data_IF_685505781836
#
_entry.id   IF_685505781836
#
_cell.length_a   1.000
_cell.length_b   1.000
_cell.length_c   1.000
_cell.angle_alpha   90.00
_cell.angle_beta   90.00
_cell.angle_gamma   90.00
#
_symmetry.space_group_name_H-M   'P 1'
#
loop_
_entity.id
_entity.type
_entity.pdbx_description
1 polymer ?
#
# COMPACT_ATOMS: atom_id res chain seq x y z
N UNK A 1 -5.65 -24.24 -0.62
CA UNK A 1 -6.22 -23.05 0.76
C UNK A 1 -5.64 -21.86 -0.44
N UNK A 2 -6.85 -21.04 -0.37
CA UNK A 2 -6.10 -19.45 -1.21
C UNK A 2 -5.14 -19.21 0.06
N UNK A 3 -4.66 -18.20 -0.50
CA UNK A 3 -4.12 -17.05 0.26
C UNK A 3 -5.03 -15.58 0.42
N UNK A 4 -5.00 -14.90 1.47
CA UNK A 4 -5.76 -13.65 1.59
C UNK A 4 -5.58 -12.41 1.13
N UNK A 5 -5.86 -11.89 0.38
CA UNK A 5 -5.69 -10.76 -0.41
C UNK A 5 -6.16 -9.57 0.69
N UNK A 6 -5.07 -8.42 0.66
CA UNK A 6 -4.78 -7.61 1.43
C UNK A 6 -4.59 -6.19 0.71
N UNK A 7 -5.28 -5.30 0.53
CA UNK A 7 -5.47 -4.34 -0.26
C UNK A 7 -4.74 -3.04 0.62
N UNK A 8 -3.21 -2.66 0.42
CA UNK A 8 -3.07 -1.49 0.95
C UNK A 8 -3.41 0.01 0.43
N UNK A 9 -4.29 0.96 0.86
CA UNK A 9 -4.53 2.15 0.34
C UNK A 9 -4.11 3.41 0.69
N UNK A 10 -3.43 4.55 0.50
CA UNK A 10 -3.21 5.75 0.49
C UNK A 10 -3.37 6.82 -0.26
N UNK A 11 -2.81 7.45 -0.40
CA UNK A 11 -3.41 8.84 -1.30
C UNK A 11 -2.91 8.38 -2.61
N UNK A 12 -1.60 8.85 -2.66
CA UNK A 12 -1.58 9.22 -4.52
C UNK A 12 -0.64 7.17 -4.61
N UNK A 13 -0.64 6.41 -4.03
CA UNK A 13 -0.06 5.03 -4.34
C UNK A 13 1.30 4.88 -4.79
N UNK A 14 1.92 6.28 -4.30
CA UNK A 14 3.65 6.51 -4.77
C UNK A 14 4.34 6.08 -3.26
N UNK A 15 4.04 5.90 -2.08
CA UNK A 15 5.18 6.32 -0.90
C UNK A 15 4.32 5.03 -0.40
N UNK A 16 3.32 5.39 0.78
CA UNK A 16 2.96 4.29 2.15
C UNK A 16 2.38 3.12 1.86
N UNK A 17 1.61 3.26 0.87
CA UNK A 17 0.51 1.96 0.17
C UNK A 17 1.79 0.91 -1.08
N UNK A 18 2.81 1.57 -1.20
CA UNK A 18 3.89 0.85 -1.87
C UNK A 18 4.94 0.40 -1.30
N UNK A 19 5.14 0.53 -0.35
CA UNK A 19 5.91 0.27 0.98
C UNK A 19 5.65 -0.70 1.10
N UNK A 20 3.96 -0.89 1.76
CA UNK A 20 3.30 -1.81 2.69
C UNK A 20 3.27 -2.87 1.38
N UNK A 21 2.72 -2.80 0.23
CA UNK A 21 2.91 -3.67 -0.46
C UNK A 21 4.13 -4.42 -0.96
N UNK A 22 5.28 -3.73 -0.88
CA UNK A 22 6.68 -4.56 -0.91
C UNK A 22 6.76 -4.92 -0.08
N UNK A 23 7.00 -4.72 1.59
CA UNK A 23 7.12 -5.35 2.62
C UNK A 23 6.15 -6.46 2.65
N UNK A 24 5.00 -6.49 2.52
CA UNK A 24 4.16 -7.56 2.70
C UNK A 24 4.42 -8.48 1.19
N UNK A 25 4.74 -8.35 0.63
CA UNK A 25 5.20 -9.58 -0.62
C UNK A 25 6.72 -10.11 -0.27
N UNK A 26 7.67 -9.13 0.43
CA UNK A 26 8.81 -9.77 0.69
C UNK A 26 8.81 -10.94 1.90
N UNK A 27 7.91 -10.35 3.26
CA UNK A 27 8.08 -11.25 4.20
C UNK A 27 6.71 -12.07 4.58
N UNK A 28 5.64 -11.59 3.64
CA UNK A 28 4.71 -12.63 3.88
C UNK A 28 4.10 -13.67 2.44
N UNK A 29 4.64 -13.59 1.17
CA UNK A 29 4.38 -13.69 0.00
C UNK A 29 3.94 -15.51 0.21
N UNK A 30 4.13 -16.07 0.86
CA UNK A 30 3.23 -17.53 1.28
C UNK A 30 2.03 -17.62 1.68
N UNK A 31 1.42 -16.02 2.79
CA UNK A 31 0.38 -16.27 3.10
C UNK A 31 -0.45 -15.13 2.61
N UNK A 32 -0.08 -14.05 2.11
CA UNK A 32 -0.88 -12.63 1.54
C UNK A 32 -0.37 -12.70 -0.22
N UNK A 33 -1.61 -12.33 -0.69
CA UNK A 33 -1.79 -11.63 -1.84
C UNK A 33 -1.43 -10.46 -1.53
N UNK A 34 -0.56 -9.49 -1.73
CA UNK A 34 -0.69 -7.99 -1.48
C UNK A 34 -0.82 -7.03 -2.53
N UNK A 35 -1.65 -6.20 -2.64
CA UNK A 35 -1.96 -5.19 -3.62
C UNK A 35 -1.46 -3.98 -2.74
N UNK A 36 -1.82 -3.30 -3.78
CA UNK A 36 -2.00 -1.69 -3.34
C UNK A 36 -2.71 -0.54 -4.65
N UNK A 37 -3.31 0.66 -4.11
CA UNK A 37 -4.07 1.22 -4.43
C UNK A 37 -3.74 3.08 -3.95
N UNK A 38 -4.14 3.70 -4.83
CA UNK A 38 -4.37 5.40 -4.29
C UNK A 38 -5.76 5.83 -4.47
N UNK A 39 -6.55 6.23 -3.93
CA UNK A 39 -7.86 7.45 -3.45
C UNK A 39 -7.49 8.34 -5.08
N UNK A 40 -6.15 8.93 -5.20
CA UNK A 40 -5.80 9.69 -6.09
C UNK A 40 -4.28 9.66 -6.78
N UNK A 41 -4.45 8.49 -7.78
CA UNK A 41 -2.68 7.88 -7.99
C UNK A 41 -1.94 9.40 -8.75
N UNK A 42 -1.19 8.68 -8.16
CA UNK A 42 0.33 9.84 -8.84
C UNK A 42 0.44 9.46 -10.14
N UNK A 43 0.30 8.28 -10.32
CA UNK A 43 0.95 7.56 -11.58
C UNK A 43 2.51 7.49 -11.65
N UNK A 44 2.82 7.57 -10.70
CA UNK A 44 4.54 6.81 -10.68
C UNK A 44 5.05 6.71 -9.16
N UNK A 45 6.15 6.04 -8.99
CA UNK A 45 6.39 5.83 -7.41
C UNK A 45 7.43 6.81 -7.15
N UNK A 46 7.86 7.61 -6.20
CA UNK A 46 8.66 8.52 -5.68
C UNK A 46 10.06 7.60 -5.34
N UNK A 47 10.69 8.08 -5.93
CA UNK A 47 12.49 7.94 -6.17
C UNK A 47 12.53 7.65 -4.33
N UNK A 48 12.62 8.63 -3.56
CA UNK A 48 12.72 8.34 -2.06
C UNK A 48 12.56 7.12 -1.40
N UNK A 49 10.75 6.71 -1.99
CA UNK A 49 10.66 5.14 -1.82
C UNK A 49 11.15 4.04 -2.09
N UNK A 50 11.50 4.36 -3.78
CA UNK A 50 12.57 3.25 -4.00
C UNK A 50 14.09 3.00 -2.97
N UNK A 51 14.30 4.40 -3.18
CA UNK A 51 15.46 4.52 -2.80
C UNK A 51 15.55 4.12 -0.90
N UNK A 52 14.49 4.27 0.15
CA UNK A 52 14.26 3.23 1.23
C UNK A 52 14.05 1.85 1.42
N UNK A 53 13.22 1.48 0.16
CA UNK A 53 13.06 0.20 0.01
C UNK A 53 14.57 -0.77 -0.28
N UNK A 54 15.54 -0.30 -1.51
CA UNK A 54 16.71 -0.61 -1.86
C UNK A 54 17.26 -0.44 -0.21
N UNK A 55 17.61 -0.01 0.62
CA UNK A 55 18.19 -0.05 1.69
C UNK A 55 18.29 -0.80 2.29
N UNK A 56 17.16 -1.43 2.74
CA UNK A 56 16.29 -2.42 3.49
C UNK A 56 16.50 -3.90 2.77
N UNK A 57 17.31 -3.86 1.55
CA UNK A 57 16.91 -4.80 0.57
C UNK A 57 15.74 -5.72 0.49
N UNK A 58 14.47 -4.75 0.04
CA UNK A 58 13.29 -5.06 -0.26
C UNK A 58 13.09 -5.26 -1.69
N UNK A 59 12.95 -5.82 -2.71
CA UNK A 59 12.66 -5.90 -3.66
C UNK A 59 11.55 -4.48 -4.28
N UNK A 60 11.64 -3.86 -5.51
CA UNK A 60 10.47 -2.80 -5.66
C UNK A 60 10.11 -3.78 -7.21
N UNK A 61 10.29 -5.13 -7.64
CA UNK A 61 9.64 -5.30 -8.93
C UNK A 61 8.64 -5.62 -8.79
N UNK A 62 7.89 -5.45 -10.30
CA UNK A 62 6.63 -5.17 -10.53
C UNK A 62 5.54 -4.65 -10.12
N UNK A 63 6.26 -3.54 -8.93
CA UNK A 63 5.35 -2.06 -8.20
C UNK A 63 4.77 -0.91 -9.11
N UNK A 64 3.66 -0.81 -8.91
CA UNK A 64 3.68 0.76 -9.71
C UNK A 64 2.68 1.41 -9.34
N UNK A 65 2.00 2.64 -9.15
CA UNK A 65 1.54 3.22 -8.76
C UNK A 65 -0.11 3.17 -9.57
N UNK A 66 -1.11 2.93 -9.13
CA UNK A 66 -2.28 2.90 -9.54
C UNK A 66 -3.25 3.36 -8.66
N UNK A 67 -5.10 3.29 -9.35
CA UNK A 67 -6.05 3.53 -8.05
C UNK A 67 -6.85 2.87 -8.10
N UNK A 68 -7.77 2.82 -7.65
CA UNK A 68 -8.87 2.26 -6.80
C UNK A 68 -9.30 1.53 -7.87
N UNK A 69 -9.97 2.18 -9.23
CA UNK A 69 -10.59 1.44 -10.04
C UNK A 69 -10.04 0.11 -11.06
N UNK A 70 -8.47 0.18 -10.70
CA UNK A 70 -7.61 -0.77 -10.95
C UNK A 70 -7.69 -2.39 -10.17
N UNK A 71 -8.21 -2.05 -9.38
CA UNK A 71 -8.17 -3.05 -8.01
C UNK A 71 -9.49 -4.31 -8.23
N UNK A 72 -9.37 -5.50 -8.46
CA UNK A 72 -10.54 -6.35 -8.37
C UNK A 72 -10.77 -6.74 -7.19
N UNK A 73 -11.55 -6.44 -6.52
CA UNK A 73 -12.17 -5.99 -5.02
C UNK A 73 -12.96 -7.78 -4.68
N UNK A 74 -12.74 -8.44 -5.85
CA UNK A 74 -13.43 -10.08 -5.43
C UNK A 74 -12.04 -10.48 -4.41
N UNK A 75 -10.88 -10.13 -5.01
CA UNK A 75 -9.55 -11.04 -4.18
C UNK A 75 -9.13 -10.61 -3.42
N UNK A 76 -10.30 -9.44 -2.72
CA UNK A 76 -9.83 -8.86 -1.49
C UNK A 76 -10.47 -8.89 -0.29
N UNK A 77 -9.64 -9.40 0.60
CA UNK A 77 -9.98 -9.47 2.13
C UNK A 77 -10.23 -8.92 2.84
N UNK A 78 -9.21 -7.93 3.05
CA UNK A 78 -9.22 -6.73 3.80
C UNK A 78 -8.69 -5.85 3.08
N UNK A 79 -8.68 -4.48 3.20
CA UNK A 79 -8.37 -3.22 3.29
C UNK A 79 -7.56 -2.53 4.28
N UNK A 80 -6.61 -2.28 3.97
CA UNK A 80 -5.90 -1.68 5.48
C UNK A 80 -5.04 0.17 4.34
N UNK A 81 -6.31 1.13 5.33
CA UNK A 81 -6.25 2.44 4.86
C UNK A 81 -5.13 3.17 5.96
N UNK A 82 -4.18 3.46 5.54
CA UNK A 82 -2.67 4.25 5.36
C UNK A 82 -2.93 5.66 5.79
N UNK A 83 -4.14 6.37 4.91
CA UNK A 83 -4.23 7.48 4.80
C UNK A 83 -5.34 7.81 5.69
N UNK A 84 -6.35 7.42 6.43
CA UNK A 84 -7.52 7.63 6.89
C UNK A 84 -8.90 8.50 6.14
N UNK A 85 -8.96 7.66 5.42
CA UNK A 85 -9.93 7.92 4.20
C UNK A 85 -11.43 7.04 5.16
N UNK A 86 -12.84 7.44 4.94
CA UNK A 86 -14.04 6.75 5.33
C UNK A 86 -13.88 5.76 4.28
N UNK A 87 -14.07 4.52 4.84
CA UNK A 87 -14.24 3.21 4.38
C UNK A 87 -15.05 3.55 3.00
N UNK A 88 -16.28 3.73 3.11
CA UNK A 88 -17.11 3.91 1.72
C UNK A 88 -16.52 5.07 0.65
N UNK A 89 -15.45 5.29 0.66
CA UNK A 89 -14.93 5.50 -0.34
C UNK A 89 -13.85 4.84 -0.68
N UNK A 90 -13.00 4.12 0.08
CA UNK A 90 -11.91 3.11 -0.60
C UNK A 90 -12.86 1.61 -1.52
N UNK A 91 -13.94 1.13 -1.40
CA UNK A 91 -14.44 0.38 -1.39
C UNK A 91 -15.91 0.07 -2.04
N UNK A 92 -16.31 -0.40 -3.11
CA UNK A 92 -17.56 -0.55 -3.09
C UNK A 92 -18.73 -1.09 -2.49
N UNK A 93 -20.09 -0.77 -2.65
CA UNK A 93 -21.27 -1.43 -1.52
C UNK A 93 -21.06 -3.12 -1.37
N UNK A 94 -20.72 -3.58 -2.30
CA UNK A 94 -20.95 -5.09 -2.44
C UNK A 94 -19.40 -5.40 -1.64
N UNK A 95 -18.47 -4.66 -1.43
CA UNK A 95 -17.45 -5.39 -0.61
C UNK A 95 -17.61 -5.81 0.40
N UNK A 96 -17.51 -7.12 0.88
CA UNK A 96 -18.19 -8.10 2.10
C UNK A 96 -16.58 -8.49 3.03
N UNK A 97 -15.62 -7.56 2.51
CA UNK A 97 -14.21 -8.05 3.75
C UNK A 97 -14.25 -6.83 4.81
N UNK A 98 -12.96 -7.09 5.41
CA UNK A 98 -12.93 -6.10 6.42
C UNK A 98 -11.98 -4.96 6.34
N UNK A 99 -12.53 -3.65 6.77
CA UNK A 99 -11.21 -2.92 6.75
C UNK A 99 -10.91 -2.03 7.59
N UNK A 100 -9.24 -1.99 7.69
CA UNK A 100 -8.67 -1.66 9.08
C UNK A 100 -7.98 -0.30 8.73
N UNK A 101 -8.14 0.14 9.73
CA UNK A 101 -6.89 1.95 9.62
C UNK A 101 -6.32 1.13 10.59
N UNK A 102 -5.18 2.21 9.88
CA UNK A 102 -3.32 1.65 10.47
C UNK A 102 -2.58 3.18 9.76
N UNK A 103 -3.24 4.98 10.26
CA UNK A 103 -2.63 5.41 9.91
C UNK A 103 -1.53 6.24 9.72
N UNK A 104 -0.61 6.43 9.23
CA UNK A 104 0.57 6.54 8.28
C UNK A 104 0.94 7.92 8.02
N UNK A 105 1.87 9.09 8.35
CA UNK A 105 2.08 10.24 7.93
C UNK A 105 2.58 9.75 6.90
N UNK A 106 2.18 11.03 6.07
CA UNK A 106 2.58 10.87 5.08
C UNK A 106 3.73 11.47 4.36
N UNK A 107 4.92 11.01 3.62
CA UNK A 107 6.43 11.47 3.91
C UNK A 107 6.85 12.20 2.54
N UNK A 108 5.51 12.25 1.39
CA UNK A 108 5.40 12.77 0.23
C UNK A 108 5.89 14.30 0.46
N UNK A 109 6.64 14.61 0.13
CA UNK A 109 7.49 16.61 -0.07
C UNK A 109 8.66 16.32 1.11
N UNK A 110 8.42 15.44 1.85
CA UNK A 110 9.62 15.48 2.26
C UNK A 110 10.73 14.76 1.87
N UNK A 111 11.86 14.37 3.43
CA UNK A 111 13.11 14.56 3.06
C UNK A 111 13.58 13.01 3.27
N UNK A 112 14.74 12.40 2.55
CA UNK A 112 14.99 11.03 2.85
C UNK A 112 14.43 10.26 4.47
N UNK A 113 14.96 10.86 4.96
CA UNK A 113 14.53 10.20 6.57
C UNK A 113 12.90 10.39 6.94
N UNK A 114 12.01 11.06 6.23
CA UNK A 114 10.54 11.12 6.48
C UNK A 114 9.85 9.94 5.81
N UNK A 115 11.16 9.13 4.65
CA UNK A 115 10.13 8.27 3.92
C UNK A 115 10.89 7.03 5.07
N UNK A 116 12.19 6.97 5.39
CA UNK A 116 12.50 5.78 6.16
C UNK A 116 11.51 5.87 7.05
N UNK A 117 11.83 6.64 7.83
CA UNK A 117 10.15 6.79 9.52
C UNK A 117 9.30 6.07 8.75
N UNK A 118 8.13 6.71 8.24
CA UNK A 118 7.34 5.90 7.24
C UNK A 118 7.22 4.55 7.19
N UNK A 119 8.32 4.27 6.84
CA UNK A 119 9.13 2.53 6.13
C UNK A 119 8.93 1.88 7.72
N UNK A 120 9.68 2.44 8.72
CA UNK A 120 9.87 1.68 10.06
C UNK A 120 8.45 1.59 10.74
N UNK A 121 7.72 2.65 10.33
CA UNK A 121 6.07 2.70 10.89
C UNK A 121 5.34 1.71 10.28
N UNK A 122 5.70 0.98 8.92
CA UNK A 122 4.79 0.32 8.11
C UNK A 122 5.12 -0.93 8.67
N UNK A 123 6.26 -1.31 8.64
CA UNK A 123 6.87 -2.69 8.98
C UNK A 123 6.55 -3.22 10.19
#
# INVERSE_FOLDING_TARGET
MGRKGILFVCIGNSCRSIMAEALARHYWKDLLNAFSAGVYPLGRITPYTLQVLRERNIPADGLHSKGLAAVDFSRVDVVVDLAGFPAKELVPDRFAGKVVKAYVLDPYGGTPDDFREALNTID
#
